data_IF_052834760783
#
_entry.id   IF_052834760783
#
_cell.length_a   1.000
_cell.length_b   1.000
_cell.length_c   1.000
_cell.angle_alpha   90.00
_cell.angle_beta   90.00
_cell.angle_gamma   90.00
#
_symmetry.space_group_name_H-M   'P 1'
#
loop_
_entity.id
_entity.type
_entity.pdbx_description
1 polymer ?
#
# COMPACT_ATOMS: atom_id res chain seq x y z
N UNK A 1 2.05 1.43 -22.03
CA UNK A 1 1.16 2.77 -21.88
C UNK A 1 2.06 2.81 -20.32
N UNK A 2 3.24 3.81 -20.21
CA UNK A 2 4.11 4.76 -19.29
C UNK A 2 2.57 5.23 -17.63
N UNK A 3 3.18 4.13 -16.76
CA UNK A 3 2.07 4.90 -15.85
C UNK A 3 2.47 6.11 -15.29
N UNK A 4 1.78 7.00 -14.67
CA UNK A 4 1.90 8.00 -14.45
C UNK A 4 2.76 7.76 -13.07
N UNK A 5 3.15 9.06 -12.37
CA UNK A 5 3.79 9.19 -11.43
C UNK A 5 3.09 8.51 -10.26
N UNK A 6 1.97 9.29 -10.19
CA UNK A 6 1.19 9.13 -9.04
C UNK A 6 0.27 7.30 -9.33
N UNK A 7 0.48 6.85 -10.43
CA UNK A 7 -0.17 5.17 -10.45
C UNK A 7 1.43 4.37 -9.84
N UNK A 8 2.32 5.14 -10.65
CA UNK A 8 3.61 4.08 -9.69
C UNK A 8 3.62 4.02 -8.23
N UNK A 9 3.37 5.61 -7.64
CA UNK A 9 3.62 5.71 -6.44
C UNK A 9 2.62 4.61 -5.38
N UNK A 10 1.32 4.84 -6.51
CA UNK A 10 0.14 3.76 -5.22
C UNK A 10 0.42 2.12 -5.38
N UNK A 11 1.16 2.02 -7.02
CA UNK A 11 1.87 0.66 -6.83
C UNK A 11 2.52 0.33 -5.84
N UNK A 12 3.49 0.75 -6.03
CA UNK A 12 4.73 1.15 -4.84
C UNK A 12 3.96 0.72 -3.19
N UNK A 13 3.30 1.64 -2.81
CA UNK A 13 2.46 1.65 -1.51
C UNK A 13 1.86 -0.22 -1.29
N UNK A 14 0.99 0.09 -2.55
CA UNK A 14 0.39 -1.44 -2.11
C UNK A 14 1.01 -2.73 -2.08
N UNK A 15 2.30 -3.14 -2.81
CA UNK A 15 2.88 -3.96 -2.75
C UNK A 15 3.51 -3.57 -1.30
N UNK A 16 4.42 -2.41 -0.86
CA UNK A 16 4.75 -2.75 0.61
C UNK A 16 3.79 -3.09 1.40
N UNK A 17 3.02 -2.61 1.54
CA UNK A 17 1.69 -3.16 2.74
C UNK A 17 1.48 -4.51 2.33
N UNK A 18 1.25 -5.42 1.26
CA UNK A 18 0.93 -6.89 1.29
C UNK A 18 2.59 -7.29 1.73
N UNK A 19 3.38 -7.08 1.70
CA UNK A 19 4.32 -7.75 2.01
C UNK A 19 4.41 -7.62 3.35
N UNK A 20 3.81 -7.01 4.23
CA UNK A 20 3.73 -6.76 5.80
C UNK A 20 2.70 -8.09 6.31
N UNK A 21 2.17 -8.78 5.41
CA UNK A 21 0.44 -9.55 5.57
C UNK A 21 1.94 -10.72 6.20
N UNK A 22 1.75 -11.45 7.52
CA UNK A 22 2.34 -12.86 7.61
C UNK A 22 2.09 -14.17 6.96
N UNK A 23 3.04 -14.90 6.48
CA UNK A 23 2.57 -16.25 6.31
C UNK A 23 1.39 -16.73 6.53
N UNK A 24 1.26 -17.69 5.24
CA UNK A 24 -0.39 -18.24 6.07
C UNK A 24 -1.35 -17.57 6.36
N UNK A 25 -1.37 -15.72 6.63
CA UNK A 25 -2.43 -14.79 6.56
C UNK A 25 -2.68 -14.65 5.37
N UNK A 26 -4.16 -14.16 5.36
CA UNK A 26 -4.87 -13.74 4.73
C UNK A 26 -5.80 -12.09 5.07
N UNK A 27 -5.35 -11.36 3.85
CA UNK A 27 -6.36 -9.72 4.47
C UNK A 27 -7.06 -9.34 3.76
N UNK A 28 -8.12 -8.12 4.04
CA UNK A 28 -8.90 -7.77 2.76
C UNK A 28 -8.18 -6.36 2.14
N UNK A 29 -8.83 -6.36 1.23
CA UNK A 29 -8.45 -4.87 0.77
C UNK A 29 -9.42 -3.43 1.40
N UNK A 30 -10.02 -3.62 2.02
CA UNK A 30 -10.50 -2.68 2.97
C UNK A 30 -8.86 -2.63 3.75
N UNK A 31 -8.82 -3.88 4.81
CA UNK A 31 -7.71 -3.61 5.61
C UNK A 31 -6.54 -2.84 4.73
N UNK A 32 -6.18 -3.30 3.34
CA UNK A 32 -4.75 -2.59 2.96
C UNK A 32 -5.12 -1.14 2.66
N UNK A 33 -6.32 -0.97 2.40
CA UNK A 33 -6.31 0.61 2.15
C UNK A 33 -6.58 1.22 3.69
N UNK A 34 -6.57 1.00 4.05
CA UNK A 34 -6.57 1.29 5.49
C UNK A 34 -4.85 1.52 6.38
N UNK A 35 -4.11 0.54 6.12
CA UNK A 35 -2.54 0.34 6.15
C UNK A 35 -2.23 1.60 5.41
N UNK A 36 -2.56 1.76 3.74
CA UNK A 36 -2.03 3.02 3.23
C UNK A 36 -2.74 4.35 3.61
N UNK A 37 -3.60 4.44 3.99
CA UNK A 37 -3.90 5.81 4.84
C UNK A 37 -2.91 6.27 6.09
N UNK A 38 -2.42 4.75 6.53
CA UNK A 38 -1.68 5.34 7.72
C UNK A 38 0.11 5.61 6.93
N UNK A 39 0.11 4.82 6.13
CA UNK A 39 1.27 4.84 5.59
C UNK A 39 1.78 6.57 4.97
N UNK A 40 0.32 7.28 4.08
CA UNK A 40 0.74 8.13 2.90
C UNK A 40 0.84 9.28 4.84
N UNK A 41 0.17 9.31 5.78
CA UNK A 41 0.11 10.24 6.92
C UNK A 41 1.63 10.72 7.47
N UNK A 42 2.57 9.41 7.74
CA UNK A 42 3.38 9.33 8.16
C UNK A 42 4.68 9.48 7.41
N UNK A 43 4.98 9.84 5.67
CA UNK A 43 5.37 10.32 4.69
C UNK A 43 5.59 11.64 4.65
N UNK A 44 4.57 12.34 5.46
CA UNK A 44 4.10 13.82 5.20
C UNK A 44 4.97 14.54 6.62
N UNK A 45 5.63 14.11 7.37
CA UNK A 45 6.28 14.93 8.88
C UNK A 45 7.56 15.21 8.06
#
# INVERSE_FOLDING_TARGET
MPRSDEAQAFFHAVYSAVQEIPYGKVTTYGHIAMLLKDLVKSASV
#
